data_IF_247873541017
#
_entry.id   IF_247873541017
#
_cell.length_a   1.000
_cell.length_b   1.000
_cell.length_c   1.000
_cell.angle_alpha   90.00
_cell.angle_beta   90.00
_cell.angle_gamma   90.00
#
_symmetry.space_group_name_H-M   'P 1'
#
loop_
_entity.id
_entity.type
_entity.pdbx_description
1 polymer ?
#
# COMPACT_ATOMS: atom_id res chain seq x y z
N UNK A 1 18.85 -18.56 -1.74
CA UNK A 1 19.47 -18.00 -2.69
C UNK A 1 17.97 -17.19 -3.76
N UNK A 2 18.34 -15.89 -4.07
CA UNK A 2 18.03 -14.76 -4.56
C UNK A 2 17.94 -15.67 -6.22
N UNK A 3 17.97 -16.21 -6.65
CA UNK A 3 18.04 -16.27 -8.48
C UNK A 3 16.88 -17.06 -8.32
N UNK A 4 16.68 -18.27 -7.84
CA UNK A 4 15.19 -19.27 -7.21
C UNK A 4 14.08 -18.51 -6.84
N UNK A 5 14.00 -17.32 -6.24
CA UNK A 5 13.02 -17.11 -5.35
C UNK A 5 12.22 -16.88 -6.40
N UNK A 6 11.03 -16.49 -5.81
CA UNK A 6 9.55 -16.20 -6.04
C UNK A 6 9.65 -14.49 -6.49
N UNK A 7 10.41 -13.52 -5.29
CA UNK A 7 10.82 -12.66 -5.92
C UNK A 7 11.13 -11.71 -7.19
N UNK A 8 12.30 -12.67 -7.57
CA UNK A 8 12.89 -12.52 -9.02
C UNK A 8 11.88 -13.35 -9.73
N UNK A 9 11.40 -13.93 -9.74
CA UNK A 9 10.25 -14.67 -10.66
C UNK A 9 8.88 -13.72 -10.81
N UNK A 10 8.66 -12.88 -9.50
CA UNK A 10 7.49 -12.68 -10.34
C UNK A 10 7.02 -10.92 -10.10
N UNK A 11 8.01 -10.60 -9.38
CA UNK A 11 8.19 -9.18 -8.73
C UNK A 11 9.25 -8.21 -8.65
N UNK A 12 10.41 -9.02 -9.85
CA UNK A 12 11.40 -8.00 -10.10
C UNK A 12 10.95 -7.57 -12.09
N UNK A 13 11.26 -6.67 -12.62
CA UNK A 13 10.88 -6.09 -13.77
C UNK A 13 12.17 -5.44 -14.51
N UNK A 14 12.33 -5.30 -15.65
CA UNK A 14 13.40 -4.89 -16.47
C UNK A 14 13.70 -3.14 -16.67
N UNK A 15 12.19 -2.91 -16.78
CA UNK A 15 12.03 -1.65 -17.07
C UNK A 15 11.30 -0.66 -16.64
N UNK A 16 11.19 0.52 -15.85
CA UNK A 16 10.56 1.46 -15.11
C UNK A 16 8.67 2.04 -16.46
N UNK A 17 8.96 1.46 -17.53
CA UNK A 17 7.96 1.68 -17.99
C UNK A 17 6.78 0.20 -18.45
N UNK A 18 7.52 -0.82 -17.98
CA UNK A 18 6.84 -2.08 -17.88
C UNK A 18 6.03 -1.86 -16.40
N UNK A 19 6.78 -1.18 -15.38
CA UNK A 19 5.79 -0.57 -14.06
C UNK A 19 4.93 0.46 -14.31
N UNK A 20 5.16 1.52 -15.26
CA UNK A 20 4.32 2.37 -15.33
C UNK A 20 3.10 1.74 -16.31
N UNK A 21 3.30 0.63 -17.17
CA UNK A 21 2.13 0.00 -17.98
C UNK A 21 1.49 -1.06 -17.24
N UNK A 22 1.89 -1.32 -16.31
CA UNK A 22 1.00 -2.11 -15.25
C UNK A 22 -0.16 -1.12 -14.32
N UNK A 23 0.70 -0.34 -13.46
CA UNK A 23 -0.50 0.75 -12.97
C UNK A 23 -1.38 1.30 -14.07
N UNK A 24 -1.59 1.72 -15.20
CA UNK A 24 -2.42 2.04 -16.24
C UNK A 24 -3.35 1.17 -16.23
N UNK A 25 -2.75 -0.31 -16.71
CA UNK A 25 -3.74 -1.20 -16.78
C UNK A 25 -4.61 -1.42 -15.49
N UNK A 26 -4.27 -1.58 -14.34
CA UNK A 26 -4.70 -1.50 -13.34
C UNK A 26 -6.03 -0.63 -13.13
N UNK A 27 -5.57 0.60 -13.22
CA UNK A 27 -6.33 1.55 -13.28
C UNK A 27 -7.66 1.71 -14.45
N UNK A 28 -6.89 1.40 -15.48
CA UNK A 28 -7.93 0.71 -16.77
C UNK A 28 -9.26 -0.76 -16.60
N UNK A 29 -8.43 -1.32 -15.80
CA UNK A 29 -9.53 -3.01 -15.46
C UNK A 29 -10.48 -2.64 -14.44
N UNK A 30 -10.13 -1.70 -13.39
CA UNK A 30 -10.54 -0.63 -12.30
C UNK A 30 -11.45 -0.02 -13.23
N UNK A 31 -11.53 1.11 -13.99
CA UNK A 31 -12.74 2.00 -14.29
C UNK A 31 -13.57 1.02 -15.18
N UNK A 32 -12.89 -0.04 -16.19
CA UNK A 32 -14.25 -0.67 -16.63
C UNK A 32 -14.67 -1.45 -16.01
N UNK A 33 -14.71 -1.84 -14.80
CA UNK A 33 -15.09 -2.99 -13.95
C UNK A 33 -16.21 -1.74 -13.23
N UNK A 34 -16.06 -0.46 -12.84
CA UNK A 34 -17.25 -0.27 -12.31
C UNK A 34 -17.86 0.63 -13.13
N UNK A 35 -17.33 1.13 -14.32
CA UNK A 35 -17.90 2.10 -15.41
C UNK A 35 -19.42 1.66 -15.73
N UNK A 36 -20.03 0.52 -15.41
CA UNK A 36 -21.47 -0.14 -16.13
C UNK A 36 -22.37 0.08 -14.96
N UNK A 37 -22.00 0.50 -13.24
CA UNK A 37 -22.58 0.87 -11.90
C UNK A 37 -22.81 2.23 -12.11
N UNK A 38 -22.20 3.24 -12.52
CA UNK A 38 -22.06 4.54 -12.64
C UNK A 38 -23.36 5.32 -13.59
N UNK A 39 -24.17 5.75 -12.85
CA UNK A 39 -25.65 5.99 -13.61
C UNK A 39 -25.53 7.81 -14.20
N UNK A 40 -24.75 8.14 -13.77
CA UNK A 40 -24.76 9.55 -13.58
C UNK A 40 -23.34 10.41 -15.01
N UNK A 41 -23.35 10.97 -15.31
CA UNK A 41 -21.84 11.23 -15.98
C UNK A 41 -20.85 12.40 -15.05
N UNK A 42 -21.71 12.95 -14.01
CA UNK A 42 -20.90 14.04 -12.85
C UNK A 42 -19.95 12.84 -11.82
N UNK A 43 -20.27 11.90 -12.13
CA UNK A 43 -19.57 10.71 -11.21
C UNK A 43 -18.18 10.33 -11.91
N UNK A 44 -18.08 10.89 -13.43
CA UNK A 44 -17.00 9.74 -13.79
C UNK A 44 -15.51 11.09 -13.57
N UNK A 45 -15.72 12.15 -13.14
CA UNK A 45 -14.83 13.23 -12.49
C UNK A 45 -13.93 12.62 -10.86
N UNK A 46 -15.13 11.26 -10.63
CA UNK A 46 -14.36 11.04 -8.92
C UNK A 46 -12.82 9.82 -9.12
N UNK A 47 -13.30 9.02 -10.79
CA UNK A 47 -12.02 8.73 -10.80
C UNK A 47 -10.16 9.42 -11.13
N UNK A 48 -9.27 8.96 -10.13
CA UNK A 48 -7.61 9.41 -10.31
C UNK A 48 -7.41 9.05 -11.64
N UNK A 49 -6.49 9.39 -11.84
CA UNK A 49 -5.72 9.01 -12.82
C UNK A 49 -4.52 8.88 -12.12
N UNK A 50 -3.77 7.50 -12.77
CA UNK A 50 -2.61 6.95 -12.40
C UNK A 50 -1.54 7.75 -11.74
N UNK A 51 -1.77 8.74 -11.93
CA UNK A 51 -0.75 9.63 -11.36
C UNK A 51 -0.68 10.13 -10.24
N UNK A 52 -1.66 10.48 -10.33
CA UNK A 52 -2.87 11.00 -8.83
C UNK A 52 -2.47 9.58 -7.71
N UNK A 53 -3.28 8.64 -8.14
CA UNK A 53 -3.11 7.50 -7.50
C UNK A 53 -1.85 6.88 -6.98
N UNK A 54 -1.14 7.02 -8.03
CA UNK A 54 0.70 7.25 -7.01
C UNK A 54 0.92 8.04 -6.32
N UNK A 55 0.49 9.37 -6.59
CA UNK A 55 0.60 9.76 -5.78
C UNK A 55 0.25 9.95 -4.27
N UNK A 56 -1.36 9.45 -4.06
CA UNK A 56 -1.69 9.80 -3.08
C UNK A 56 -0.93 7.93 -2.57
N UNK A 57 -0.80 7.10 -3.52
CA UNK A 57 0.48 6.06 -2.66
C UNK A 57 1.56 6.20 -1.50
N UNK A 58 2.24 7.33 -2.68
CA UNK A 58 3.70 7.65 -2.07
C UNK A 58 3.37 8.58 -0.68
N UNK A 59 2.12 9.37 -0.39
CA UNK A 59 2.30 10.15 0.77
C UNK A 59 1.56 9.37 1.79
N UNK A 60 0.99 7.74 1.30
CA UNK A 60 0.59 7.29 2.79
C UNK A 60 2.03 6.35 3.13
N UNK A 61 2.65 5.85 1.78
CA UNK A 61 3.71 5.26 2.19
C UNK A 61 5.07 5.83 2.65
N UNK A 62 5.40 7.67 3.28
CA UNK A 62 6.01 8.44 3.66
C UNK A 62 5.38 8.20 4.76
N UNK A 63 4.21 8.41 5.70
CA UNK A 63 3.52 8.46 6.78
C UNK A 63 3.38 6.79 7.16
N UNK A 64 3.60 5.77 6.45
CA UNK A 64 4.04 4.53 7.28
C UNK A 64 5.64 4.49 7.33
N UNK A 65 6.30 4.35 6.69
CA UNK A 65 7.71 4.81 7.00
C UNK A 65 7.88 5.57 8.43
N UNK A 66 7.37 6.83 8.72
CA UNK A 66 7.38 7.29 9.85
C UNK A 66 6.33 6.63 10.67
N UNK A 67 5.18 5.83 10.93
CA UNK A 67 4.77 5.08 11.53
C UNK A 67 5.59 3.53 12.37
N UNK A 68 6.73 2.87 11.36
CA UNK A 68 7.15 2.09 11.85
C UNK A 68 8.83 2.51 12.21
N UNK A 69 9.18 4.13 12.19
CA UNK A 69 10.52 4.74 13.22
C UNK A 69 9.53 4.70 14.36
N UNK A 70 8.33 5.64 14.59
CA UNK A 70 7.87 6.00 15.75
C UNK A 70 6.95 4.93 16.72
N UNK A 71 6.92 3.51 15.95
CA UNK A 71 6.35 2.17 17.04
C UNK A 71 6.86 1.88 17.99
N UNK A 72 6.30 1.69 18.58
CA UNK A 72 7.06 1.25 20.07
C UNK A 72 6.45 -0.27 20.88
N UNK A 73 6.97 -1.08 20.84
CA UNK A 73 8.18 -1.51 21.19
C UNK A 73 8.97 -1.00 19.71
N UNK A 74 10.20 -0.90 19.35
CA UNK A 74 11.06 -0.99 18.09
C UNK A 74 11.11 -1.97 17.24
N UNK A 75 10.17 -2.01 15.63
CA UNK A 75 10.13 -2.73 15.02
C UNK A 75 11.88 -2.75 14.09
N UNK A 76 11.51 -3.97 13.79
CA UNK A 76 12.91 -4.92 13.52
C UNK A 76 12.94 -3.67 11.82
N UNK A 77 14.13 -3.34 11.56
CA UNK A 77 14.56 -2.90 10.39
C UNK A 77 13.51 -3.87 9.04
N UNK A 78 13.99 -5.05 9.01
CA UNK A 78 13.06 -6.26 8.20
C UNK A 78 11.50 -6.28 8.24
N UNK A 79 10.74 -6.23 9.36
CA UNK A 79 9.35 -5.92 9.13
C UNK A 79 8.91 -4.83 8.52
N UNK A 80 9.46 -3.71 8.78
CA UNK A 80 9.20 -2.32 8.27
C UNK A 80 9.88 -1.98 6.59
N UNK A 81 10.87 -3.01 6.00
CA UNK A 81 10.93 -3.06 4.42
C UNK A 81 10.39 -3.80 3.77
N UNK A 82 9.71 -5.19 5.10
CA UNK A 82 8.66 -6.49 4.06
C UNK A 82 7.53 -5.72 3.86
N UNK A 83 7.03 -4.70 5.08
CA UNK A 83 5.86 -4.50 4.96
C UNK A 83 5.53 -3.26 3.79
N UNK A 84 6.38 -2.50 3.35
CA UNK A 84 6.65 -1.48 2.36
C UNK A 84 6.58 -1.67 1.09
N UNK A 85 7.62 -3.02 1.05
CA UNK A 85 7.46 -4.43 -0.11
C UNK A 85 6.26 -5.07 -0.51
N UNK A 86 5.69 -5.08 0.62
CA UNK A 86 3.76 -5.76 0.27
C UNK A 86 2.77 -4.88 -0.23
N UNK A 87 2.83 -3.41 0.53
CA UNK A 87 2.46 -2.46 0.07
C UNK A 87 2.58 -1.83 -1.34
N UNK A 88 4.15 -1.42 -2.05
CA UNK A 88 3.97 -1.37 -2.92
C UNK A 88 3.49 -2.48 -4.29
N UNK A 89 3.80 -3.92 -3.66
CA UNK A 89 3.10 -4.71 -4.58
C UNK A 89 1.56 -5.07 -4.57
N UNK A 90 0.71 -4.42 -3.79
CA UNK A 90 -0.35 -4.59 -3.49
C UNK A 90 -0.73 -3.46 -4.56
N UNK A 91 -0.78 -2.00 -4.62
CA UNK A 91 -0.50 -1.43 -5.44
C UNK A 91 -0.47 -1.06 -6.80
N UNK A 92 0.44 -1.99 -7.24
CA UNK A 92 0.88 -2.46 -8.56
C UNK A 92 -0.08 -2.93 -9.92
N UNK A 93 -1.20 -3.90 -8.50
CA UNK A 93 -2.13 -4.35 -9.42
C UNK A 93 -3.66 -4.14 -8.87
N UNK A 94 -3.65 -3.33 -7.62
CA UNK A 94 -4.99 -2.93 -7.28
C UNK A 94 -5.31 -1.51 -7.55
N UNK A 95 -5.88 -0.52 -7.79
CA UNK A 95 -6.25 0.59 -7.91
C UNK A 95 -6.59 1.12 -6.16
N UNK A 96 -6.20 2.49 -6.10
CA UNK A 96 -6.31 3.11 -4.65
C UNK A 96 -8.27 2.86 -4.67
N UNK A 97 -8.59 3.14 -5.79
CA UNK A 97 -10.42 3.16 -5.55
C UNK A 97 -11.34 2.23 -4.67
N UNK A 98 -10.46 1.13 -4.59
CA UNK A 98 -10.97 -0.62 -4.38
C UNK A 98 -10.63 -0.07 -2.66
N UNK A 99 -9.34 0.02 -2.36
CA UNK A 99 -8.97 -0.43 -1.18
C UNK A 99 -8.02 1.07 -0.31
N UNK A 100 -8.90 1.83 0.47
CA UNK A 100 -8.04 2.91 1.58
C UNK A 100 -6.71 2.23 1.55
N UNK A 101 -5.67 3.18 1.09
CA UNK A 101 -4.58 3.21 1.31
C UNK A 101 -3.60 2.67 2.98
N UNK A 102 -4.41 3.57 3.70
CA UNK A 102 -3.99 3.82 5.25
C UNK A 102 -4.52 2.20 5.88
N UNK A 103 -5.54 1.59 5.33
CA UNK A 103 -5.95 0.56 5.75
C UNK A 103 -5.06 -0.88 4.96
N UNK A 104 -4.60 -0.47 4.04
CA UNK A 104 -3.74 -1.37 3.39
C UNK A 104 -2.53 -1.49 4.12
N UNK A 105 -1.62 -0.19 4.17
CA UNK A 105 -0.77 0.55 5.00
C UNK A 105 -0.72 -1.07 6.37
N UNK A 106 -1.56 -1.16 7.16
CA UNK A 106 -2.36 -1.64 8.36
C UNK A 106 -1.95 -2.89 8.07
N UNK A 107 -2.41 -3.47 7.41
CA UNK A 107 -2.71 -4.84 6.86
C UNK A 107 -1.17 -5.44 6.36
N UNK A 108 -0.56 -4.41 5.68
CA UNK A 108 1.16 -5.33 4.98
C UNK A 108 2.04 -4.70 6.29
N UNK A 109 1.55 -4.11 7.58
CA UNK A 109 2.45 -4.10 8.83
C UNK A 109 2.25 -5.29 9.36
N UNK A 110 0.92 -5.64 9.53
CA UNK A 110 0.49 -6.65 10.75
C UNK A 110 0.91 -7.93 9.99
N UNK A 111 0.87 -7.79 8.60
CA UNK A 111 1.21 -9.45 7.80
C UNK A 111 2.90 -9.43 7.79
N UNK A 112 3.58 -8.34 7.79
CA UNK A 112 5.14 -8.18 8.18
C UNK A 112 5.59 -8.99 9.55
N UNK A 113 4.97 -8.10 10.74
CA UNK A 113 4.90 -8.99 12.08
C UNK A 113 4.84 -10.54 11.85
N UNK A 114 4.19 -10.92 11.01
CA UNK A 114 3.50 -12.39 11.18
C UNK A 114 4.66 -12.80 10.42
N UNK A 115 5.50 -12.88 9.18
CA UNK A 115 6.54 -13.63 8.65
C UNK A 115 7.88 -13.08 9.08
N UNK A 116 8.30 -12.27 9.79
CA UNK A 116 9.70 -12.07 10.87
C UNK A 116 8.97 -12.65 11.76
N UNK A 117 8.76 -13.03 12.33
CA UNK A 117 8.39 -13.67 13.67
C UNK A 117 8.20 -13.09 14.93
N UNK A 118 7.86 -11.98 14.66
CA UNK A 118 7.91 -10.63 15.33
C UNK A 118 6.30 -10.72 16.26
N UNK A 119 6.67 -11.48 17.41
CA UNK A 119 5.03 -11.62 18.31
C UNK A 119 4.70 -10.63 19.04
N UNK A 120 3.45 -9.89 18.19
CA UNK A 120 2.95 -8.70 18.56
C UNK A 120 1.20 -9.17 18.69
N UNK A 121 0.68 -8.25 20.20
CA UNK A 121 -0.43 -8.42 20.13
C UNK A 121 -1.60 -7.61 19.27
N UNK A 122 -2.41 -8.51 18.90
CA UNK A 122 -3.31 -7.57 17.65
C UNK A 122 -3.82 -6.38 17.72
N UNK A 123 -4.09 -6.69 19.55
CA UNK A 123 -4.77 -5.70 20.20
C UNK A 123 -4.09 -4.22 20.60
N UNK A 124 -2.51 -4.50 20.93
CA UNK A 124 -1.81 -3.38 20.89
C UNK A 124 -1.28 -2.79 19.19
N UNK A 125 -1.48 -3.38 18.43
CA UNK A 125 -0.76 -3.24 17.14
C UNK A 125 -2.22 -1.68 16.66
N UNK A 126 -3.05 -2.95 17.26
CA UNK A 126 -4.54 -1.96 16.39
C UNK A 126 -4.62 -0.30 17.22
N UNK A 127 -4.21 -0.49 18.17
CA UNK A 127 -4.20 0.87 19.43
C UNK A 127 -3.10 1.38 19.20
N UNK A 128 -2.06 1.30 18.92
CA UNK A 128 -0.90 2.38 18.46
C UNK A 128 -1.05 2.91 17.05
N UNK A 129 -1.78 1.81 15.95
CA UNK A 129 -2.26 2.69 14.49
C UNK A 129 -3.24 3.70 14.58
N UNK A 130 -4.16 3.67 15.23
CA UNK A 130 -5.41 4.41 15.74
C UNK A 130 -4.42 5.82 16.57
N UNK A 131 -3.54 5.50 17.11
CA UNK A 131 -3.14 6.78 18.11
C UNK A 131 -2.48 7.51 16.98
N UNK A 132 -1.45 7.01 15.80
CA UNK A 132 -0.45 7.59 14.57
C UNK A 132 -1.12 8.56 13.77
N UNK A 133 -2.12 7.61 13.24
CA UNK A 133 -3.24 8.41 11.81
C UNK A 133 -3.54 10.13 12.35
N UNK A 134 -4.46 10.39 13.29
CA UNK A 134 -4.93 11.60 13.70
C UNK A 134 -3.58 12.20 13.74
N UNK A 135 -2.70 12.09 14.53
CA UNK A 135 -0.96 12.93 14.61
C UNK A 135 -0.60 13.52 13.16
N UNK A 136 -0.65 12.18 12.64
CA UNK A 136 -0.22 12.75 11.05
C UNK A 136 -1.03 13.71 10.24
N UNK A 137 -2.33 13.80 10.88
CA UNK A 137 -3.01 14.55 9.72
C UNK A 137 -3.06 15.98 10.62
N UNK A 138 -3.26 16.32 12.03
CA UNK A 138 -2.87 17.72 12.25
C UNK A 138 -1.30 18.19 12.75
N UNK A 139 -0.34 17.21 12.18
CA UNK A 139 1.09 17.76 12.43
C UNK A 139 1.53 17.28 10.97
N UNK A 140 0.93 17.04 9.96
CA UNK A 140 1.50 17.10 8.73
C UNK A 140 1.60 18.38 7.38
#
# INVERSE_FOLDING_TARGET
MFAISTHKRSWTFNSIQQLQQMRIAANSLFIDKYKPYIESSEQLGVFFTPDEEHLLCRVVSDAGLRFGHDFKPALPPAVRWIAFMYYKRFFLKCSVHEFTPKNVMMACYFLATKVDEFNISTKMFVRYFLSFWPSFIYNG
#
